data_IF_225688512726
#
_entry.id   IF_225688512726
#
_cell.length_a   1.000
_cell.length_b   1.000
_cell.length_c   1.000
_cell.angle_alpha   90.00
_cell.angle_beta   90.00
_cell.angle_gamma   90.00
#
_symmetry.space_group_name_H-M   'P 1'
#
loop_
_entity.id
_entity.type
_entity.pdbx_description
1 polymer ?
#
# COMPACT_ATOMS: atom_id res chain seq x y z
N UNK A 1 54.31 6.30 -1.15
CA UNK A 1 53.95 5.31 -1.74
C UNK A 1 51.95 5.93 -2.02
N UNK A 2 51.33 6.47 -2.85
CA UNK A 2 50.39 7.08 -2.73
C UNK A 2 49.71 5.80 -3.25
N UNK A 3 48.74 4.73 -2.75
CA UNK A 3 47.72 3.92 -3.44
C UNK A 3 46.77 4.38 -4.41
N UNK A 4 47.02 3.25 -5.71
CA UNK A 4 46.32 3.51 -7.41
C UNK A 4 44.53 3.81 -7.02
N UNK A 5 44.32 2.76 -6.09
CA UNK A 5 42.65 2.69 -5.75
C UNK A 5 42.15 3.08 -4.78
N UNK A 6 41.68 3.96 -5.29
CA UNK A 6 40.56 5.28 -4.37
C UNK A 6 38.87 4.25 -4.76
N UNK A 7 38.35 3.80 -4.07
CA UNK A 7 36.80 3.55 -4.73
C UNK A 7 36.35 4.82 -5.29
N UNK A 8 35.53 4.82 -6.19
CA UNK A 8 34.72 5.52 -6.60
C UNK A 8 33.79 6.09 -5.32
N UNK A 9 34.10 7.34 -5.00
CA UNK A 9 32.81 7.94 -3.78
C UNK A 9 31.37 8.27 -4.56
N UNK A 10 30.65 7.43 -4.71
CA UNK A 10 29.43 7.77 -4.75
C UNK A 10 29.05 9.10 -4.61
N UNK A 11 29.11 10.25 -5.57
CA UNK A 11 28.72 11.31 -5.40
C UNK A 11 27.11 11.55 -4.44
N UNK A 12 26.86 11.80 -2.99
CA UNK A 12 25.18 11.43 -2.66
C UNK A 12 25.03 12.83 -2.93
N UNK A 13 25.34 13.56 -3.37
CA UNK A 13 24.86 14.94 -3.86
C UNK A 13 24.11 15.50 -5.01
N UNK A 14 24.18 14.08 -6.56
CA UNK A 14 22.96 14.21 -7.30
C UNK A 14 22.13 13.32 -7.04
N UNK A 15 21.44 13.22 -5.94
CA UNK A 15 20.10 12.78 -6.16
C UNK A 15 19.25 14.23 -7.19
N UNK A 16 18.62 13.46 -8.58
CA UNK A 16 17.96 14.14 -9.15
C UNK A 16 17.67 15.63 -8.92
N UNK A 17 17.87 16.46 -8.73
CA UNK A 17 17.04 17.87 -8.31
C UNK A 17 16.59 18.33 -9.53
N UNK A 18 14.95 17.92 -9.49
CA UNK A 18 14.33 17.96 -11.02
C UNK A 18 12.97 17.73 -10.10
N UNK A 19 12.71 17.58 -8.82
CA UNK A 19 11.39 17.17 -8.36
C UNK A 19 11.05 18.14 -7.57
N UNK A 20 10.41 18.93 -7.63
CA UNK A 20 9.50 19.86 -6.69
C UNK A 20 9.48 19.50 -5.50
N UNK A 21 9.11 20.29 -4.46
CA UNK A 21 8.93 19.50 -2.51
C UNK A 21 7.56 18.74 -2.79
N UNK A 22 8.06 17.17 -2.51
CA UNK A 22 7.00 16.34 -2.02
C UNK A 22 6.06 16.81 -1.48
N UNK A 23 4.56 16.31 -2.00
CA UNK A 23 3.39 16.45 -1.71
C UNK A 23 3.29 15.62 0.10
N UNK A 24 2.26 15.91 0.54
CA UNK A 24 2.19 14.92 2.02
C UNK A 24 1.69 14.07 1.19
N UNK A 25 2.07 12.48 2.04
CA UNK A 25 1.69 11.41 1.86
C UNK A 25 1.59 10.39 2.49
N UNK A 26 0.79 9.52 3.15
CA UNK A 26 1.26 8.37 3.73
C UNK A 26 1.98 7.83 3.62
N UNK A 27 3.29 7.16 4.66
CA UNK A 27 4.30 6.46 4.89
C UNK A 27 3.83 5.39 3.76
N UNK A 28 4.65 4.76 2.77
CA UNK A 28 4.28 3.59 2.15
C UNK A 28 4.72 2.12 2.78
N UNK A 29 5.28 2.69 3.63
CA UNK A 29 5.81 1.28 4.82
C UNK A 29 5.24 0.88 5.85
N UNK A 30 4.42 1.99 6.58
CA UNK A 30 3.55 1.82 7.23
C UNK A 30 2.01 1.41 6.54
N UNK A 31 1.61 1.83 5.52
CA UNK A 31 0.49 1.50 4.94
C UNK A 31 0.56 -0.39 4.35
N UNK A 32 2.04 -0.41 4.36
CA UNK A 32 2.01 -2.22 3.67
C UNK A 32 1.59 -2.81 4.93
N UNK A 33 2.50 -2.53 5.83
CA UNK A 33 2.18 -3.18 7.47
C UNK A 33 0.39 -3.19 7.94
N UNK A 34 -0.27 -2.18 7.92
CA UNK A 34 -1.13 -2.11 8.32
C UNK A 34 -2.08 -2.75 7.12
N UNK A 35 -1.72 -2.95 5.75
CA UNK A 35 -2.77 -3.25 5.04
C UNK A 35 -2.68 -4.93 5.20
N UNK A 36 -1.76 -5.55 6.11
CA UNK A 36 -1.17 -6.67 6.32
C UNK A 36 -2.26 -6.87 7.30
N UNK A 37 -2.31 -6.45 8.46
CA UNK A 37 -3.40 -6.19 9.41
C UNK A 37 -4.93 -6.09 8.87
N UNK A 38 -5.16 -5.39 8.06
CA UNK A 38 -6.38 -4.56 7.57
C UNK A 38 -7.02 -5.57 6.41
N UNK A 39 -6.34 -5.28 5.34
CA UNK A 39 -6.81 -5.75 3.90
C UNK A 39 -5.66 -5.16 2.79
N UNK A 40 -5.97 -5.71 1.82
CA UNK A 40 -5.21 -5.38 0.24
C UNK A 40 -6.05 -4.10 -0.23
N UNK A 41 -7.49 -4.13 -0.23
CA UNK A 41 -8.60 -3.17 -0.27
C UNK A 41 -7.97 -1.84 0.71
N UNK A 42 -8.02 -1.82 2.16
CA UNK A 42 -7.61 -0.60 2.56
C UNK A 42 -5.95 -0.04 2.06
N UNK A 43 -4.91 -1.35 1.59
CA UNK A 43 -3.29 -0.47 0.93
C UNK A 43 -3.93 -0.01 -0.28
N UNK A 44 -5.01 -0.76 -1.23
CA UNK A 44 -4.88 0.09 -2.30
C UNK A 44 -5.53 1.23 -2.28
N UNK A 45 -6.45 2.01 -1.67
CA UNK A 45 -6.79 2.55 -1.31
C UNK A 45 -6.04 3.91 -1.06
N UNK A 46 -5.29 3.76 0.15
CA UNK A 46 -4.43 4.35 0.18
C UNK A 46 -3.09 5.00 -0.79
N UNK A 47 -2.91 3.92 -1.56
CA UNK A 47 -1.45 3.61 -2.78
C UNK A 47 -2.53 5.04 -3.36
N UNK A 48 -3.74 4.81 -3.98
CA UNK A 48 -3.92 5.15 -5.10
C UNK A 48 -4.08 7.17 -4.62
N UNK A 49 -4.61 7.51 -3.11
CA UNK A 49 -4.75 8.28 -2.35
C UNK A 49 -2.85 9.01 -2.69
N UNK A 50 -2.26 7.99 -2.99
CA UNK A 50 -0.67 8.94 -2.56
C UNK A 50 -0.60 9.10 -4.42
N UNK A 51 -0.54 8.13 -5.02
CA UNK A 51 -0.33 8.43 -6.86
C UNK A 51 -0.94 9.86 -7.15
N UNK A 52 -2.66 9.59 -6.72
CA UNK A 52 -3.09 10.87 -6.48
C UNK A 52 -2.63 12.13 -6.09
N UNK A 53 -2.00 12.40 -5.08
CA UNK A 53 -1.04 13.73 -4.89
C UNK A 53 -0.15 13.05 -5.21
N UNK A 54 0.42 12.65 -6.00
CA UNK A 54 1.79 12.55 -6.65
C UNK A 54 1.45 13.40 -7.77
N UNK A 55 0.22 13.26 -8.48
CA UNK A 55 -0.18 13.62 -9.45
C UNK A 55 -0.08 12.52 -11.11
N UNK A 56 -0.15 11.44 -10.52
CA UNK A 56 0.55 10.14 -11.21
C UNK A 56 -0.70 9.23 -11.47
N UNK A 57 -1.69 9.72 -12.89
CA UNK A 57 -3.07 9.49 -12.90
C UNK A 57 -2.84 8.25 -13.34
N UNK A 58 -2.17 7.65 -14.07
CA UNK A 58 -2.09 6.09 -14.52
C UNK A 58 -1.46 5.45 -13.44
N UNK A 59 -0.95 5.42 -12.31
CA UNK A 59 -0.23 4.62 -11.65
C UNK A 59 -1.66 4.87 -10.63
N UNK A 60 -2.24 5.87 -10.19
CA UNK A 60 -3.52 5.67 -9.56
C UNK A 60 -4.78 5.11 -9.76
N UNK A 61 -4.84 5.17 -11.53
CA UNK A 61 -5.42 3.50 -12.04
C UNK A 61 -5.32 2.67 -11.90
N UNK A 62 -3.94 2.12 -11.60
CA UNK A 62 -3.45 1.01 -11.44
C UNK A 62 -3.68 0.48 -10.15
N UNK A 63 -3.70 1.63 -9.19
CA UNK A 63 -3.80 1.43 -7.75
C UNK A 63 -5.28 1.02 -8.01
N UNK A 64 -6.52 1.62 -8.23
CA UNK A 64 -8.07 1.70 -8.40
C UNK A 64 -7.96 -0.12 -8.62
N UNK A 65 -7.87 -0.27 -9.90
CA UNK A 65 -7.80 -1.64 -10.15
C UNK A 65 -7.21 -2.73 -9.37
N UNK A 66 -6.10 -2.49 -8.10
CA UNK A 66 -5.96 -3.51 -7.36
C UNK A 66 -6.92 -3.39 -6.28
N UNK A 67 -7.29 -2.51 -6.24
CA UNK A 67 -8.47 -2.46 -5.01
C UNK A 67 -9.81 -3.27 -5.46
N UNK A 68 -10.30 -3.23 -6.76
CA UNK A 68 -11.44 -3.73 -7.06
C UNK A 68 -11.07 -5.38 -7.29
N UNK A 69 -9.86 -6.18 -7.82
CA UNK A 69 -8.89 -6.46 -7.36
C UNK A 69 -9.01 -7.49 -6.04
N UNK A 70 -8.95 -6.78 -5.22
CA UNK A 70 -9.00 -6.84 -3.68
C UNK A 70 -10.40 -7.51 -2.92
N UNK A 71 -11.17 -6.48 -3.57
CA UNK A 71 -12.43 -7.00 -3.61
C UNK A 71 -13.19 -7.96 -3.70
N UNK A 72 -13.01 -8.52 -5.21
CA UNK A 72 -12.86 -10.04 -5.95
C UNK A 72 -12.48 -10.64 -5.19
N UNK A 73 -11.13 -10.56 -5.06
CA UNK A 73 -10.52 -11.68 -4.40
C UNK A 73 -11.31 -11.91 -2.66
N UNK A 74 -11.80 -10.78 -1.88
CA UNK A 74 -12.42 -11.47 -0.68
C UNK A 74 -13.47 -11.77 -0.81
N UNK A 75 -14.44 -11.59 -1.50
CA UNK A 75 -15.49 -12.69 -2.11
C UNK A 75 -14.84 -14.28 -2.32
N UNK A 76 -13.64 -14.29 -3.18
CA UNK A 76 -13.55 -15.75 -3.48
C UNK A 76 -12.94 -16.48 -2.55
N UNK A 77 -12.30 -15.58 -1.62
CA UNK A 77 -11.56 -16.08 0.04
C UNK A 77 -12.93 -16.68 0.77
N UNK A 78 -13.83 -15.93 0.81
CA UNK A 78 -15.52 -16.45 1.68
C UNK A 78 -15.81 -17.94 0.95
N UNK A 79 -15.59 -18.19 -0.13
CA UNK A 79 -16.06 -19.62 -0.48
C UNK A 79 -15.20 -20.33 -1.47
N UNK A 80 -13.39 -19.95 -1.19
CA UNK A 80 -12.74 -21.15 -1.50
C UNK A 80 -11.77 -21.20 -0.41
N UNK A 81 -12.08 -20.65 0.91
CA UNK A 81 -11.08 -20.87 1.57
C UNK A 81 -10.01 -19.88 1.82
N UNK A 82 -9.82 -19.66 3.48
CA UNK A 82 -8.68 -18.35 4.00
C UNK A 82 -7.48 -18.53 3.35
N UNK A 83 -6.64 -19.61 2.60
CA UNK A 83 -5.50 -20.26 2.15
C UNK A 83 -5.51 -18.59 0.80
N UNK A 84 -6.62 -18.86 -0.17
CA UNK A 84 -6.75 -18.18 -0.97
C UNK A 84 -6.65 -16.43 -0.84
N UNK A 85 -6.77 -15.74 0.67
CA UNK A 85 -6.51 -14.61 0.71
C UNK A 85 -5.30 -13.99 1.00
N UNK A 86 -4.87 -15.26 2.19
CA UNK A 86 -2.94 -15.14 2.11
C UNK A 86 -2.53 -15.34 1.45
N UNK A 87 -2.98 -15.97 -0.07
CA UNK A 87 -1.31 -16.20 -1.40
C UNK A 87 -1.69 -14.22 -2.21
N UNK A 88 -2.95 -14.02 -1.85
CA UNK A 88 -3.43 -12.97 -2.48
C UNK A 88 -2.14 -11.53 -1.88
N UNK A 89 -2.61 -11.99 -0.52
CA UNK A 89 -2.24 -10.70 0.69
C UNK A 89 -0.76 -11.01 -0.06
N UNK A 90 -0.17 -11.88 -0.26
CA UNK A 90 1.36 -11.90 -0.89
C UNK A 90 1.73 -11.26 -2.16
N UNK A 91 1.12 -11.75 -3.45
CA UNK A 91 0.78 -11.33 -4.53
C UNK A 91 0.83 -9.77 -4.69
N UNK A 92 -0.60 -8.85 -3.98
CA UNK A 92 -0.67 -7.53 -3.74
C UNK A 92 0.35 -7.12 -3.42
N UNK A 93 1.17 -7.60 -1.94
CA UNK A 93 2.51 -6.66 -1.32
C UNK A 93 3.60 -6.58 -2.17
N UNK A 94 3.58 -8.15 -2.76
CA UNK A 94 5.34 -8.32 -4.00
C UNK A 94 5.05 -7.30 -4.86
N UNK A 95 4.09 -7.24 -5.92
CA UNK A 95 3.47 -7.20 -7.26
C UNK A 95 3.15 -5.71 -7.47
N UNK A 96 2.71 -5.07 -6.03
CA UNK A 96 1.85 -3.70 -6.00
C UNK A 96 2.45 -2.54 -5.30
N UNK A 97 2.37 -3.29 -3.54
CA UNK A 97 2.54 -2.11 -2.91
C UNK A 97 3.91 -1.94 -2.91
N UNK A 98 5.25 -2.88 -2.47
CA UNK A 98 6.27 -2.76 -2.62
C UNK A 98 7.26 -1.83 -3.70
N UNK A 99 6.18 -1.58 -4.82
CA UNK A 99 7.12 -0.36 -6.06
C UNK A 99 6.28 0.87 -5.83
N UNK A 100 5.14 1.23 -4.91
CA UNK A 100 5.36 2.53 -4.20
C UNK A 100 5.80 2.82 -3.57
N UNK A 101 6.33 2.10 -2.64
CA UNK A 101 7.64 1.99 -1.27
C UNK A 101 8.89 2.70 -2.34
N UNK A 102 9.09 2.00 -3.12
CA UNK A 102 10.59 2.27 -3.77
C UNK A 102 10.14 3.15 -5.12
N UNK A 103 9.29 3.88 -5.30
CA UNK A 103 8.67 5.11 -6.54
C UNK A 103 8.87 6.00 -5.14
N UNK A 104 8.63 6.39 -3.89
CA UNK A 104 8.73 7.49 -3.23
C UNK A 104 10.38 7.53 -2.35
N UNK A 105 10.79 6.16 -2.02
CA UNK A 105 12.14 6.45 -1.71
C UNK A 105 13.47 6.83 -2.81
N UNK A 106 13.27 6.13 -3.82
CA UNK A 106 14.31 6.62 -4.95
C UNK A 106 14.09 8.43 -5.16
N UNK A 107 13.08 9.09 -4.78
CA UNK A 107 12.45 10.57 -5.10
C UNK A 107 13.04 11.18 -4.02
N UNK A 108 12.52 10.61 -2.78
CA UNK A 108 12.44 11.48 -1.97
C UNK A 108 12.97 11.00 -0.51
N UNK A 109 13.75 9.39 -0.53
CA UNK A 109 14.03 9.08 0.50
C UNK A 109 13.05 8.95 1.70
N UNK A 110 13.32 9.00 2.67
CA UNK A 110 13.02 9.47 3.84
C UNK A 110 11.98 10.68 4.41
N UNK A 111 12.35 11.63 3.68
CA UNK A 111 12.52 13.22 3.81
C UNK A 111 11.24 13.89 2.90
N UNK A 112 10.02 13.48 3.08
CA UNK A 112 8.56 13.71 2.77
C UNK A 112 7.84 14.43 3.82
N UNK A 113 6.45 15.23 4.24
CA UNK A 113 5.90 15.37 4.58
C UNK A 113 4.50 14.03 4.53
N UNK A 114 3.94 13.93 6.32
CA UNK A 114 3.97 12.35 6.45
C UNK A 114 2.46 12.64 6.66
N UNK A 115 1.48 12.32 5.70
CA UNK A 115 -0.26 12.56 6.45
C UNK A 115 -0.36 11.46 7.70
N UNK A 116 -1.32 11.95 8.53
CA UNK A 116 -1.76 11.32 9.78
C UNK A 116 -1.99 10.04 9.79
N UNK A 117 -2.86 9.29 10.82
CA UNK A 117 -3.18 8.06 10.55
C UNK A 117 -4.38 7.58 11.24
N UNK A 118 -5.08 8.59 11.84
CA UNK A 118 -6.01 8.53 12.50
C UNK A 118 -7.12 8.23 11.66
N UNK A 119 -7.60 8.85 10.86
CA UNK A 119 -8.59 9.17 9.79
C UNK A 119 -8.96 7.48 8.93
N UNK A 120 -7.85 7.21 8.65
CA UNK A 120 -7.62 5.50 7.47
C UNK A 120 -7.99 4.51 8.66
N UNK A 121 -7.17 4.67 9.67
CA UNK A 121 -7.13 3.71 10.59
C UNK A 121 -8.62 3.24 11.21
N UNK A 122 -9.17 4.17 11.59
CA UNK A 122 -10.60 4.33 12.42
C UNK A 122 -11.46 3.82 10.76
N UNK A 123 -11.25 4.20 9.74
CA UNK A 123 -11.90 3.53 8.56
C UNK A 123 -11.63 1.82 8.12
N UNK A 124 -10.37 1.36 8.73
CA UNK A 124 -10.19 0.25 8.05
C UNK A 124 -10.42 -0.78 9.05
N UNK A 125 -10.38 -0.16 10.28
CA UNK A 125 -10.85 -1.43 11.13
C UNK A 125 -12.38 -1.07 12.00
N UNK A 126 -13.32 0.06 11.06
CA UNK A 126 -15.15 0.42 11.32
C UNK A 126 -15.12 -0.57 9.91
N UNK A 127 -14.20 -0.82 9.04
CA UNK A 127 -15.04 -1.60 7.94
C UNK A 127 -14.55 -3.34 8.07
N UNK A 128 -13.12 -3.50 8.91
CA UNK A 128 -13.15 -5.10 9.17
C UNK A 128 -14.30 -5.57 10.36
N UNK A 129 -14.73 -5.03 11.09
CA UNK A 129 -15.25 -4.97 12.28
C UNK A 129 -16.84 -5.28 11.63
N UNK A 130 -17.18 -4.19 10.54
CA UNK A 130 -18.44 -4.52 9.39
C UNK A 130 -18.32 -5.59 8.62
N UNK A 131 -17.46 -5.86 8.17
CA UNK A 131 -17.35 -7.46 7.62
C UNK A 131 -16.89 -8.46 8.72
N UNK A 132 -16.87 -8.69 9.89
CA UNK A 132 -17.19 -9.62 10.39
C UNK A 132 -18.40 -10.09 10.81
N UNK A 133 -18.78 -8.76 11.24
CA UNK A 133 -20.63 -8.74 11.59
C UNK A 133 -21.58 -9.21 10.60
N UNK A 134 -21.16 -8.76 9.53
CA UNK A 134 -22.37 -9.06 8.02
C UNK A 134 -21.72 -10.86 7.88
N UNK A 135 -20.54 -10.91 8.18
CA UNK A 135 -19.88 -12.94 7.89
C UNK A 135 -21.04 -13.46 8.96
N UNK A 136 -21.09 -13.23 10.15
CA UNK A 136 -21.57 -13.63 11.34
C UNK A 136 -23.13 -13.92 11.01
N UNK A 137 -23.85 -12.72 10.79
CA UNK A 137 -25.52 -12.84 10.66
C UNK A 137 -25.47 -13.42 9.17
N UNK A 138 -24.73 -13.31 8.34
CA UNK A 138 -24.87 -14.18 7.14
C UNK A 138 -25.04 -15.47 7.45
N UNK A 139 -23.82 -16.15 8.72
CA UNK A 139 -23.71 -17.41 8.39
C UNK A 139 -24.83 -17.95 10.00
N UNK A 140 -25.47 -16.83 10.21
CA UNK A 140 -26.64 -17.43 11.51
C UNK A 140 -28.09 -17.57 10.55
N UNK A 141 -28.48 -16.52 9.59
CA UNK A 141 -29.64 -16.67 8.58
C UNK A 141 -29.75 -17.49 7.98
N UNK A 142 -27.99 -18.22 7.22
CA UNK A 142 -28.30 -19.63 6.79
C UNK A 142 -28.35 -20.68 7.42
N UNK A 143 -27.55 -20.91 8.72
CA UNK A 143 -28.43 -21.98 9.37
C UNK A 143 -29.94 -21.88 10.29
N UNK A 144 -31.02 -21.24 9.72
CA UNK A 144 -32.36 -21.36 10.39
C UNK A 144 -32.76 -21.87 9.02
#
# INVERSE_FOLDING_TARGET
>A
MSSPFTPPKANLETLPSGVGPAPELWNPDAAGAWSIVLSPIFGSVLVMKNYQALGEADLARTARNWMYGSIFMLFVTAFVGGAAGLVWIVIWYMMFQRKQTHYIRERWGKDYPKRGWLVPLLIGFGALVAAWVAIIAGLGLAAR
#
